data_IF_990322354188
#
_entry.id   IF_990322354188
#
_cell.length_a   1.000
_cell.length_b   1.000
_cell.length_c   1.000
_cell.angle_alpha   90.00
_cell.angle_beta   90.00
_cell.angle_gamma   90.00
#
_symmetry.space_group_name_H-M   'P 1'
#
loop_
_entity.id
_entity.type
_entity.pdbx_description
1 polymer ?
#
# COMPACT_ATOMS: atom_id res chain seq x y z
N UNK A 1 37.40 -36.87 -44.45
CA UNK A 1 38.66 -36.40 -45.47
C UNK A 1 37.70 -35.72 -47.11
N UNK A 2 38.27 -34.71 -47.02
CA UNK A 2 38.71 -33.38 -46.45
C UNK A 2 37.88 -32.24 -46.76
N UNK A 3 37.70 -31.40 -45.42
CA UNK A 3 38.67 -29.88 -45.58
C UNK A 3 38.24 -29.05 -46.06
N UNK A 4 38.32 -27.75 -45.63
CA UNK A 4 39.19 -27.18 -44.15
C UNK A 4 38.85 -26.09 -43.41
N UNK A 5 38.99 -25.98 -42.47
CA UNK A 5 39.54 -24.57 -41.64
C UNK A 5 41.25 -24.66 -42.10
N UNK A 6 41.82 -23.53 -42.22
CA UNK A 6 42.51 -22.58 -40.52
C UNK A 6 42.36 -21.21 -41.26
N UNK A 7 41.80 -20.49 -39.33
CA UNK A 7 42.93 -19.79 -39.08
C UNK A 7 43.54 -18.18 -39.63
N UNK A 8 43.12 -17.44 -38.60
CA UNK A 8 44.83 -16.38 -38.16
C UNK A 8 44.01 -15.50 -37.71
N UNK A 9 44.18 -15.05 -36.60
CA UNK A 9 44.72 -13.80 -35.88
C UNK A 9 46.40 -13.54 -36.02
N UNK A 10 46.89 -11.88 -35.72
CA UNK A 10 47.28 -11.95 -34.86
C UNK A 10 47.70 -10.60 -34.24
N UNK A 11 48.13 -10.56 -33.29
CA UNK A 11 48.03 -9.39 -32.33
C UNK A 11 48.81 -8.32 -32.50
N UNK A 12 48.66 -6.60 -31.93
CA UNK A 12 49.57 -5.92 -31.76
C UNK A 12 48.79 -4.74 -30.95
N UNK A 13 48.84 -3.90 -29.79
CA UNK A 13 49.44 -3.89 -28.74
C UNK A 13 50.29 -3.01 -28.86
N UNK A 14 50.00 -1.77 -27.84
CA UNK A 14 51.21 -0.46 -27.26
C UNK A 14 50.14 0.20 -27.01
N UNK A 15 49.78 0.41 -25.36
CA UNK A 15 51.01 1.17 -24.49
C UNK A 15 50.69 2.52 -24.65
N UNK A 16 50.67 3.32 -23.51
CA UNK A 16 50.70 4.75 -23.01
C UNK A 16 49.43 5.96 -23.08
N UNK A 17 49.50 6.54 -22.10
CA UNK A 17 49.71 6.83 -21.12
C UNK A 17 49.05 8.13 -19.81
N UNK A 18 49.41 8.21 -18.85
CA UNK A 18 48.90 8.70 -17.71
C UNK A 18 48.64 10.31 -17.86
N UNK A 19 47.69 11.09 -17.36
CA UNK A 19 47.86 12.56 -17.14
C UNK A 19 46.75 12.94 -16.21
N UNK A 20 47.48 13.41 -14.74
CA UNK A 20 47.02 14.02 -13.54
C UNK A 20 48.49 14.82 -13.14
N UNK A 21 48.34 15.76 -12.59
CA UNK A 21 47.57 16.26 -11.77
C UNK A 21 46.97 17.67 -11.48
N UNK A 22 46.33 18.48 -10.65
CA UNK A 22 46.06 19.60 -9.89
C UNK A 22 44.87 20.19 -9.52
N UNK A 23 44.64 20.24 -8.28
CA UNK A 23 45.17 20.58 -6.80
C UNK A 23 44.61 22.08 -6.37
N UNK A 24 43.80 22.17 -5.59
CA UNK A 24 43.12 22.91 -4.97
C UNK A 24 41.70 22.77 -3.87
N UNK A 25 42.15 23.24 -2.59
CA UNK A 25 41.37 23.18 -2.05
C UNK A 25 41.38 24.57 -0.66
N UNK A 26 40.43 24.58 -0.12
CA UNK A 26 38.93 24.76 -0.01
C UNK A 26 38.52 26.21 0.64
N UNK A 27 37.04 26.48 0.52
CA UNK A 27 36.26 27.54 0.41
C UNK A 27 34.99 27.79 0.71
N UNK A 28 34.60 28.45 1.94
CA UNK A 28 33.48 28.01 3.00
C UNK A 28 32.22 28.09 2.20
N UNK A 29 31.36 28.32 3.21
CA UNK A 29 29.80 27.85 3.64
C UNK A 29 28.60 30.22 3.35
N UNK A 30 28.26 30.01 2.80
CA UNK A 30 27.23 30.70 2.56
C UNK A 30 25.94 30.11 2.35
N UNK A 31 24.79 30.36 3.38
CA UNK A 31 23.47 30.05 3.37
C UNK A 31 22.71 30.55 2.47
N UNK A 32 21.67 30.28 1.23
CA UNK A 32 20.53 30.96 0.64
C UNK A 32 19.61 30.63 1.29
N UNK A 33 19.08 31.85 2.15
CA UNK A 33 17.97 32.09 2.70
C UNK A 33 16.67 32.44 1.67
N UNK A 34 15.36 31.76 1.28
CA UNK A 34 14.34 31.14 0.06
C UNK A 34 13.24 31.32 1.32
N UNK A 35 12.64 32.62 1.63
CA UNK A 35 10.85 32.92 1.98
C UNK A 35 10.05 31.75 1.84
N UNK A 36 8.96 31.70 2.94
CA UNK A 36 8.45 30.56 2.76
C UNK A 36 6.98 31.71 2.70
N UNK A 37 6.18 31.07 1.68
CA UNK A 37 5.26 31.84 1.17
C UNK A 37 3.73 31.19 2.36
N UNK A 38 3.74 31.73 3.13
CA UNK A 38 2.32 31.22 4.09
C UNK A 38 0.89 31.49 3.36
N UNK A 39 0.05 30.48 3.30
CA UNK A 39 -1.12 30.18 2.78
C UNK A 39 -2.16 29.10 3.44
N UNK A 40 -2.75 29.52 4.35
CA UNK A 40 -3.96 29.20 4.95
C UNK A 40 -4.28 27.70 5.43
N UNK A 41 -4.11 27.23 6.52
CA UNK A 41 -4.75 25.72 6.52
C UNK A 41 -6.07 26.31 7.63
N UNK A 42 -7.45 26.10 6.66
CA UNK A 42 -8.35 26.81 7.45
C UNK A 42 -8.83 26.24 8.82
N UNK A 43 -9.37 27.20 9.70
CA UNK A 43 -9.25 27.32 10.91
C UNK A 43 -10.51 26.62 11.65
N UNK A 44 -10.58 24.94 11.04
CA UNK A 44 -11.79 24.53 11.86
C UNK A 44 -11.61 23.08 13.09
N UNK A 45 -10.56 23.10 12.80
CA UNK A 45 -9.86 22.11 14.09
C UNK A 45 -9.92 22.41 15.85
N UNK A 46 -10.50 23.64 16.12
CA UNK A 46 -10.89 23.99 17.39
C UNK A 46 -12.53 23.80 17.91
N UNK A 47 -12.54 22.26 18.11
CA UNK A 47 -13.70 21.87 19.41
C UNK A 47 -13.71 20.07 19.24
N UNK A 48 -12.14 19.75 19.20
CA UNK A 48 -12.31 18.28 19.70
C UNK A 48 -12.32 17.91 21.50
N UNK A 49 -13.51 17.69 21.99
CA UNK A 49 -13.20 17.35 23.06
C UNK A 49 -11.98 16.49 23.49
N UNK A 50 -11.16 16.75 24.82
CA UNK A 50 -10.31 16.54 25.59
C UNK A 50 -10.82 14.88 26.18
N UNK A 51 -10.30 13.94 25.58
CA UNK A 51 -10.78 12.70 26.60
C UNK A 51 -11.29 11.32 25.12
N UNK A 52 -10.51 10.62 24.65
CA UNK A 52 -10.29 9.21 24.40
C UNK A 52 -9.22 8.59 25.01
N UNK A 53 -8.17 9.17 25.18
CA UNK A 53 -6.76 8.43 25.61
C UNK A 53 -6.09 9.68 26.51
N UNK A 54 -6.66 10.07 28.09
CA UNK A 54 -6.05 10.48 28.68
C UNK A 54 -5.81 8.94 29.83
N UNK A 55 -6.18 8.01 29.88
CA UNK A 55 -6.00 6.60 30.19
C UNK A 55 -5.60 5.56 29.83
N UNK A 56 -4.36 4.54 30.06
CA UNK A 56 -4.16 3.67 29.36
C UNK A 56 -5.40 2.28 29.01
N UNK A 57 -5.67 2.25 27.81
CA UNK A 57 -6.69 1.39 27.58
C UNK A 57 -6.52 -0.11 26.77
N UNK A 58 -7.64 -0.59 26.17
CA UNK A 58 -7.54 -2.25 25.54
C UNK A 58 -7.35 -0.96 24.19
N UNK A 59 -6.75 -2.19 23.36
CA UNK A 59 -6.73 -1.70 22.09
C UNK A 59 -8.34 -1.48 21.49
N UNK A 60 -8.31 -0.78 20.71
CA UNK A 60 -9.75 -0.56 19.64
C UNK A 60 -9.59 -0.78 17.96
N UNK A 61 -9.95 -1.41 17.67
CA UNK A 61 -10.62 -1.65 16.13
C UNK A 61 -11.38 -0.30 15.27
N UNK A 62 -10.83 -0.06 14.96
CA UNK A 62 -11.75 1.47 13.86
C UNK A 62 -11.58 1.13 12.30
N UNK A 63 -12.77 1.35 11.61
CA UNK A 63 -12.74 1.63 10.23
C UNK A 63 -11.36 3.27 9.82
N UNK A 64 -10.83 2.85 9.13
CA UNK A 64 -9.34 3.69 9.18
C UNK A 64 -9.69 4.58 7.74
N UNK A 65 -10.97 4.55 6.81
CA UNK A 65 -11.66 5.31 6.00
C UNK A 65 -11.21 7.02 6.22
N UNK A 66 -11.97 7.28 7.48
CA UNK A 66 -12.14 8.51 7.89
C UNK A 66 -10.54 9.38 7.96
N UNK A 67 -9.43 8.31 8.77
CA UNK A 67 -8.37 8.71 9.05
C UNK A 67 -7.46 8.87 7.68
N UNK A 68 -7.73 8.06 6.73
CA UNK A 68 -6.95 7.87 5.83
C UNK A 68 -7.05 9.57 5.08
N UNK A 69 -8.16 9.24 5.15
CA UNK A 69 -8.86 10.84 4.41
C UNK A 69 -8.15 11.79 4.30
N UNK A 70 -8.08 12.15 6.15
CA UNK A 70 -7.11 13.65 6.49
C UNK A 70 -5.42 13.57 5.88
N UNK A 71 -5.36 12.33 5.74
CA UNK A 71 -3.63 12.10 4.76
C UNK A 71 -3.96 11.88 3.16
N UNK A 72 -4.50 12.14 2.72
CA UNK A 72 -5.11 12.22 0.85
C UNK A 72 -5.24 10.88 0.82
N UNK A 73 -5.43 9.55 1.26
CA UNK A 73 -5.66 8.38 1.31
C UNK A 73 -7.10 8.27 1.23
N UNK A 74 -7.64 7.99 -0.11
CA UNK A 74 -9.32 7.63 -0.35
C UNK A 74 -9.21 6.13 -0.58
N UNK A 75 -10.30 5.38 0.79
CA UNK A 75 -10.60 4.12 0.74
C UNK A 75 -11.78 3.79 -0.50
N UNK A 76 -11.77 3.31 -1.27
CA UNK A 76 -12.76 3.15 -2.32
C UNK A 76 -14.02 2.60 -1.28
N UNK A 77 -15.52 3.02 -2.07
CA UNK A 77 -16.98 2.96 -0.97
C UNK A 77 -17.35 1.61 -1.30
N UNK A 78 -17.97 0.97 -0.50
CA UNK A 78 -18.72 -0.10 -0.32
C UNK A 78 -19.62 -0.23 0.52
N UNK A 79 -20.82 -0.50 -0.16
CA UNK A 79 -22.02 -0.66 0.75
C UNK A 79 -22.45 -2.19 1.08
N UNK A 80 -22.52 -2.11 2.50
CA UNK A 80 -22.81 -3.18 3.52
C UNK A 80 -24.72 -3.94 2.67
N UNK A 81 -25.02 -5.01 2.53
CA UNK A 81 -26.32 -5.03 1.84
C UNK A 81 -26.96 -6.30 2.73
N UNK A 82 -28.19 -6.08 2.77
CA UNK A 82 -28.96 -7.76 3.69
C UNK A 82 -29.63 -8.16 2.99
N UNK A 83 -29.61 -7.76 1.45
CA UNK A 83 -31.00 -8.90 0.60
C UNK A 83 -30.16 -8.67 -0.43
N UNK A 84 -30.45 -9.72 -1.68
CA UNK A 84 -30.42 -9.26 -3.11
C UNK A 84 -31.10 -8.35 -3.55
N UNK A 85 -32.06 -7.64 -3.49
CA UNK A 85 -32.26 -6.47 -3.48
C UNK A 85 -31.74 -5.60 -3.73
N UNK A 86 -30.99 -5.30 -2.15
CA UNK A 86 -30.34 -4.55 -1.88
C UNK A 86 -29.30 -4.17 -2.28
N UNK A 87 -28.55 -4.86 -2.40
CA UNK A 87 -27.02 -5.86 -3.21
C UNK A 87 -27.04 -4.92 -5.09
N UNK A 88 -28.50 -5.39 -5.58
CA UNK A 88 -28.87 -4.68 -7.30
C UNK A 88 -28.70 -3.45 -6.86
N UNK A 89 -29.28 -2.66 -5.88
CA UNK A 89 -29.48 -1.30 -6.02
C UNK A 89 -28.18 -0.05 -5.57
N UNK A 90 -27.40 -1.11 -4.88
CA UNK A 90 -26.36 -0.78 -4.63
C UNK A 90 -25.59 -0.90 -5.77
N UNK A 91 -25.58 -1.85 -6.60
CA UNK A 91 -24.76 -1.43 -7.89
C UNK A 91 -25.12 -0.64 -8.79
N UNK A 92 -26.20 -0.68 -8.84
CA UNK A 92 -26.77 0.04 -9.94
C UNK A 92 -26.20 1.80 -9.41
N UNK A 93 -25.95 2.20 -8.21
CA UNK A 93 -25.50 3.25 -7.49
C UNK A 93 -23.98 3.55 -7.83
N UNK A 94 -23.28 2.00 -7.62
CA UNK A 94 -21.95 2.18 -8.04
C UNK A 94 -21.16 2.34 -9.34
N UNK A 95 -22.33 1.67 -9.88
CA UNK A 95 -21.96 1.85 -11.63
C UNK A 95 -20.96 -0.09 -11.74
N UNK A 96 -21.45 -0.27 -12.80
CA UNK A 96 -21.20 -1.61 -13.26
C UNK A 96 -19.65 -1.74 -14.01
N UNK A 97 -18.93 -2.76 -14.04
CA UNK A 97 -19.36 -4.17 -12.91
C UNK A 97 -18.87 -3.83 -11.63
N UNK A 98 -19.77 -4.70 -10.80
CA UNK A 98 -19.44 -4.93 -9.10
C UNK A 98 -18.47 -6.13 -8.90
N UNK A 99 -18.32 -6.02 -7.76
CA UNK A 99 -18.06 -7.17 -6.88
C UNK A 99 -19.07 -7.30 -5.88
N UNK A 100 -19.23 -8.74 -5.35
CA UNK A 100 -19.48 -8.80 -4.45
C UNK A 100 -18.87 -9.53 -3.28
N UNK A 101 -18.67 -9.08 -2.13
CA UNK A 101 -17.48 -9.65 -1.30
C UNK A 101 -18.13 -9.55 0.28
N UNK A 102 -17.81 -10.93 1.18
CA UNK A 102 -18.00 -10.54 2.26
C UNK A 102 -17.52 -9.21 3.33
N UNK A 103 -18.58 -9.08 4.08
CA UNK A 103 -18.16 -7.34 4.84
C UNK A 103 -16.99 -7.95 5.83
N UNK A 104 -16.75 -8.58 6.33
CA UNK A 104 -16.05 -9.33 7.45
C UNK A 104 -14.66 -9.12 7.49
N UNK A 105 -13.96 -8.64 8.29
CA UNK A 105 -12.60 -8.55 8.53
C UNK A 105 -12.24 -9.64 8.00
N UNK A 106 -11.15 -8.69 6.80
CA UNK A 106 -10.31 -9.94 6.57
C UNK A 106 -10.67 -11.08 5.42
N UNK A 107 -11.91 -11.17 5.56
CA UNK A 107 -12.77 -12.11 4.93
C UNK A 107 -11.93 -12.56 3.05
N UNK A 108 -11.58 -11.15 2.91
CA UNK A 108 -10.94 -11.10 0.97
C UNK A 108 -9.94 -11.62 1.03
N UNK A 109 -9.42 -12.28 2.20
CA UNK A 109 -7.88 -13.26 1.86
C UNK A 109 -8.51 -14.44 1.84
N UNK A 110 -9.64 -15.03 1.77
CA UNK A 110 -9.64 -16.26 2.28
C UNK A 110 -10.73 -16.51 1.05
N UNK A 111 -10.37 -17.92 -0.09
CA UNK A 111 -11.03 -18.33 -1.01
C UNK A 111 -12.46 -18.27 -0.69
N UNK A 112 -13.26 -17.83 -2.30
CA UNK A 112 -14.88 -18.55 -1.90
C UNK A 112 -15.34 -16.79 -1.15
N UNK A 113 -14.99 -16.55 -1.03
CA UNK A 113 -15.17 -14.68 -0.15
C UNK A 113 -15.47 -13.75 -1.16
N UNK A 114 -15.21 -13.59 -2.22
CA UNK A 114 -15.33 -12.74 -2.95
C UNK A 114 -16.14 -13.02 -4.20
N UNK A 115 -16.68 -12.61 -5.40
CA UNK A 115 -17.59 -12.84 -6.88
C UNK A 115 -17.45 -11.64 -7.04
N UNK A 116 -16.53 -11.79 -8.24
CA UNK A 116 -15.90 -10.55 -8.74
C UNK A 116 -16.42 -10.46 -10.51
N UNK A 117 -16.61 -9.60 -11.48
CA UNK A 117 -16.98 -9.30 -12.73
C UNK A 117 -18.71 -9.57 -13.41
N UNK A 118 -19.27 -9.39 -11.49
CA UNK A 118 -21.13 -9.06 -11.87
C UNK A 118 -21.06 -8.21 -12.58
N UNK A 119 -22.04 -8.37 -14.17
CA UNK A 119 -22.17 -7.60 -15.04
C UNK A 119 -23.65 -6.77 -15.20
N UNK A 120 -24.20 -7.27 -14.13
CA UNK A 120 -25.79 -7.18 -14.20
C UNK A 120 -26.29 -8.08 -13.04
N UNK A 121 -27.98 -7.05 -13.00
CA UNK A 121 -28.78 -7.67 -12.04
C UNK A 121 -28.80 -9.58 -11.61
N UNK A 122 -29.45 -10.26 -12.52
CA UNK A 122 -29.21 -11.48 -12.45
C UNK A 122 -28.49 -12.00 -11.54
N UNK A 123 -26.84 -11.67 -11.77
CA UNK A 123 -25.43 -12.12 -11.52
C UNK A 123 -25.42 -11.80 -10.20
N UNK A 124 -25.80 -10.59 -9.85
CA UNK A 124 -25.81 -10.35 -8.45
C UNK A 124 -26.68 -11.23 -7.41
N UNK A 125 -27.82 -11.24 -8.15
CA UNK A 125 -28.81 -12.05 -7.05
C UNK A 125 -28.70 -13.11 -6.95
N UNK A 126 -27.86 -14.07 -8.02
CA UNK A 126 -27.44 -15.33 -7.60
C UNK A 126 -26.37 -15.31 -7.25
N UNK A 127 -25.07 -14.71 -7.38
CA UNK A 127 -23.92 -14.36 -6.04
C UNK A 127 -24.06 -14.53 -5.05
N UNK A 128 -25.29 -13.46 -4.39
CA UNK A 128 -25.83 -13.38 -2.98
C UNK A 128 -26.48 -14.86 -2.53
N UNK A 129 -27.22 -15.56 -3.61
CA UNK A 129 -27.97 -16.85 -3.20
C UNK A 129 -26.62 -17.78 -3.02
N UNK A 130 -25.76 -17.74 -3.89
CA UNK A 130 -24.83 -18.48 -3.32
C UNK A 130 -24.23 -18.45 -2.34
N UNK A 131 -23.53 -17.28 -1.65
CA UNK A 131 -23.06 -16.75 -0.07
C UNK A 131 -24.04 -17.06 0.80
N UNK A 132 -25.12 -16.79 0.76
CA UNK A 132 -26.57 -17.26 1.92
C UNK A 132 -26.10 -18.96 2.03
N UNK A 133 -25.87 -19.61 0.88
CA UNK A 133 -26.13 -21.15 0.72
C UNK A 133 -24.79 -21.20 1.70
N UNK A 134 -23.67 -21.28 1.04
CA UNK A 134 -22.09 -21.51 1.26
C UNK A 134 -21.58 -21.19 2.54
N UNK A 135 -22.01 -19.48 3.48
CA UNK A 135 -21.97 -19.34 4.41
C UNK A 135 -22.88 -18.83 5.51
N UNK A 136 -24.19 -18.90 5.33
CA UNK A 136 -25.13 -18.99 6.24
C UNK A 136 -25.72 -17.82 5.87
N UNK A 137 -27.06 -17.64 6.27
CA UNK A 137 -28.19 -16.29 5.92
C UNK A 137 -27.88 -14.73 6.94
N UNK A 138 -27.00 -15.56 7.56
CA UNK A 138 -26.00 -14.20 8.69
C UNK A 138 -25.57 -14.06 8.13
N UNK A 139 -24.64 -13.90 7.06
CA UNK A 139 -23.12 -13.44 6.25
C UNK A 139 -23.47 -12.15 6.09
N UNK A 140 -22.57 -11.52 6.45
CA UNK A 140 -22.72 -10.00 6.10
C UNK A 140 -21.91 -9.82 4.70
N UNK A 141 -22.70 -9.09 3.53
CA UNK A 141 -22.38 -8.79 2.03
C UNK A 141 -21.78 -7.21 2.31
N UNK A 142 -21.17 -7.04 0.87
CA UNK A 142 -20.69 -5.87 0.57
C UNK A 142 -20.77 -5.76 -0.86
N UNK A 143 -20.93 -4.88 -1.15
CA UNK A 143 -21.14 -4.64 -2.94
C UNK A 143 -19.98 -2.99 -2.90
N UNK A 144 -19.22 -3.33 -4.19
CA UNK A 144 -17.83 -2.25 -4.16
C UNK A 144 -18.19 -2.28 -5.70
N UNK A 145 -17.54 -1.31 -6.53
CA UNK A 145 -17.44 -0.96 -7.78
C UNK A 145 -16.00 -1.89 -8.09
N UNK A 146 -16.26 -2.72 -9.33
CA UNK A 146 -14.67 -3.88 -9.62
C UNK A 146 -13.71 -2.15 -9.88
N UNK A 147 -12.58 -2.45 -9.53
CA UNK A 147 -11.27 -2.16 -10.52
C UNK A 147 -11.34 -2.16 -11.78
N UNK A 148 -10.64 -1.55 -12.26
CA UNK A 148 -10.23 -1.90 -13.84
C UNK A 148 -9.23 -2.97 -13.72
N UNK A 149 -9.40 -3.55 -15.01
CA UNK A 149 -8.66 -4.70 -14.81
C UNK A 149 -7.21 -4.40 -16.34
N UNK A 150 -6.00 -4.68 -16.20
CA UNK A 150 -5.14 -5.57 -15.22
C UNK A 150 -4.87 -4.55 -14.09
N UNK A 151 -5.10 -4.87 -12.91
CA UNK A 151 -4.60 -4.07 -11.82
C UNK A 151 -4.11 -5.77 -10.57
N UNK A 152 -2.90 -5.29 -10.34
CA UNK A 152 -2.05 -6.27 -9.42
C UNK A 152 -2.54 -5.95 -8.01
N UNK A 153 -3.26 -7.38 -7.33
CA UNK A 153 -3.22 -6.84 -5.84
C UNK A 153 -1.77 -6.98 -4.87
N UNK A 154 -2.05 -5.93 -4.21
CA UNK A 154 -0.72 -5.90 -3.11
C UNK A 154 -1.56 -5.46 -1.44
N UNK A 155 -0.56 -5.44 -0.38
CA UNK A 155 -1.27 -5.14 1.09
C UNK A 155 -0.36 -4.65 1.50
N UNK A 156 -0.39 -3.41 2.28
CA UNK A 156 0.35 -2.30 2.98
C UNK A 156 -0.09 -2.36 4.00
N UNK A 157 0.61 -2.40 5.27
CA UNK A 157 0.58 -2.47 7.06
C UNK A 157 1.24 -1.51 7.42
N UNK A 158 0.96 -1.41 8.70
CA UNK A 158 1.94 -0.21 9.78
C UNK A 158 1.55 -1.35 11.06
N UNK A 159 2.65 -1.64 11.52
CA UNK A 159 2.78 -1.78 12.65
C UNK A 159 3.29 -0.51 14.06
N UNK A 160 3.27 -0.04 14.97
CA UNK A 160 4.11 0.44 16.28
C UNK A 160 4.76 -0.19 16.83
N UNK A 161 6.04 -0.68 16.58
CA UNK A 161 7.36 -1.73 16.91
C UNK A 161 7.69 -0.77 18.29
N UNK A 162 7.71 -1.56 19.90
CA UNK A 162 8.05 -1.46 20.78
C UNK A 162 9.69 -0.64 20.77
N UNK A 163 10.75 -1.58 19.91
CA UNK A 163 11.84 -1.17 20.11
C UNK A 163 12.03 0.10 18.47
N UNK A 164 11.37 -0.06 17.44
CA UNK A 164 11.89 0.83 16.13
C UNK A 164 10.85 1.97 15.97
N UNK A 165 9.89 1.94 16.34
CA UNK A 165 8.48 2.94 16.57
C UNK A 165 8.07 2.11 14.91
N UNK A 166 7.06 3.46 14.53
CA UNK A 166 6.53 2.82 13.20
C UNK A 166 6.65 2.48 12.14
N UNK A 167 6.42 0.98 11.83
CA UNK A 167 7.38 0.18 11.00
C UNK A 167 5.96 -0.29 9.93
N UNK A 168 6.38 0.65 8.41
CA UNK A 168 5.58 -0.01 7.35
C UNK A 168 6.01 -1.08 6.35
N UNK A 169 5.15 -1.70 5.82
CA UNK A 169 5.28 -3.08 5.56
C UNK A 169 4.50 -3.16 3.94
N UNK A 170 5.26 -4.01 3.19
CA UNK A 170 4.71 -3.62 1.85
C UNK A 170 4.78 -5.61 1.30
N UNK A 171 3.43 -6.32 0.53
CA UNK A 171 3.93 -7.20 -0.23
C UNK A 171 2.78 -7.14 -1.38
N UNK A 172 2.83 -8.47 -2.11
CA UNK A 172 2.11 -8.75 -2.99
C UNK A 172 1.06 -9.26 -2.49
N UNK A 173 -0.71 -9.00 -2.63
CA UNK A 173 -1.90 -9.54 -2.04
C UNK A 173 -1.65 -10.71 -2.55
N UNK A 174 -1.47 -12.09 -3.43
CA UNK A 174 -1.76 -13.15 -3.57
C UNK A 174 -1.22 -14.03 -2.85
N UNK A 175 -2.33 -15.06 -2.75
CA UNK A 175 -1.98 -16.09 -1.41
C UNK A 175 -0.47 -16.84 -1.79
N UNK A 176 0.13 -17.00 -2.95
CA UNK A 176 1.65 -17.51 -2.95
C UNK A 176 2.60 -16.52 -2.22
N UNK A 177 2.20 -15.36 -2.84
CA UNK A 177 3.59 -14.29 -1.92
C UNK A 177 2.97 -14.38 -0.90
N UNK A 178 1.91 -14.62 0.00
CA UNK A 178 1.89 -14.56 1.55
C UNK A 178 2.32 -15.82 2.09
N UNK A 179 1.75 -17.21 1.62
CA UNK A 179 3.12 -17.96 2.08
C UNK A 179 4.19 -18.38 2.32
N UNK A 180 4.91 -18.02 1.05
CA UNK A 180 6.02 -17.13 1.26
C UNK A 180 6.75 -16.27 1.84
N UNK A 181 6.12 -15.74 2.33
CA UNK A 181 6.34 -14.31 3.50
C UNK A 181 6.94 -13.21 2.74
N UNK A 182 6.99 -12.94 0.87
CA UNK A 182 7.28 -12.07 0.49
C UNK A 182 7.20 -10.98 0.84
N UNK A 183 7.39 -10.21 1.38
CA UNK A 183 6.79 -9.00 2.53
C UNK A 183 8.41 -7.95 2.76
N UNK A 184 8.37 -6.68 2.58
CA UNK A 184 9.26 -5.86 2.85
C UNK A 184 9.25 -4.87 3.89
N UNK A 185 10.11 -4.26 4.84
CA UNK A 185 9.73 -3.37 5.86
C UNK A 185 10.80 -2.23 5.93
N UNK A 186 10.57 -0.95 6.36
CA UNK A 186 11.08 0.42 6.42
C UNK A 186 10.51 0.85 7.81
N UNK A 187 11.28 1.09 8.58
CA UNK A 187 11.00 2.57 9.45
C UNK A 187 10.55 3.60 8.05
N UNK A 188 9.32 4.18 9.50
CA UNK A 188 8.53 4.98 9.19
C UNK A 188 9.29 6.50 9.68
N UNK A 189 9.31 7.80 9.35
CA UNK A 189 9.09 8.44 7.87
C UNK A 189 9.42 7.77 6.68
N UNK A 190 8.83 7.36 5.87
CA UNK A 190 9.32 6.88 4.39
C UNK A 190 9.70 8.09 3.85
N UNK A 191 10.91 8.35 3.59
CA UNK A 191 10.76 8.98 1.71
C UNK A 191 11.05 8.23 0.59
N UNK A 192 10.78 8.85 -0.35
CA UNK A 192 10.71 8.51 -2.15
C UNK A 192 11.21 7.28 -2.06
N UNK A 193 12.83 7.49 -1.98
CA UNK A 193 14.10 6.59 -1.96
C UNK A 193 13.33 5.57 -1.22
N UNK A 194 13.07 5.68 -0.46
CA UNK A 194 12.45 4.54 0.90
C UNK A 194 11.96 3.56 0.36
N UNK A 195 10.50 3.79 -0.17
CA UNK A 195 9.05 3.86 -0.53
C UNK A 195 9.43 2.74 -1.93
N UNK A 196 10.80 3.41 -2.98
CA UNK A 196 11.19 2.45 -4.23
C UNK A 196 11.61 1.72 -3.69
N UNK A 197 12.42 1.89 -2.95
CA UNK A 197 13.65 0.45 -2.11
C UNK A 197 12.63 -0.40 -1.70
N UNK A 198 11.69 -0.30 -0.92
CA UNK A 198 10.90 -1.18 -0.21
C UNK A 198 10.10 -1.97 -1.16
N UNK A 199 9.23 -1.34 -2.28
CA UNK A 199 8.83 -2.09 -3.24
C UNK A 199 9.39 -3.05 -4.27
N UNK A 200 10.63 -2.65 -4.67
CA UNK A 200 12.14 -3.29 -5.02
C UNK A 200 12.45 -4.79 -4.14
N UNK A 201 11.98 -4.62 -2.97
CA UNK A 201 12.79 -5.37 -1.67
C UNK A 201 11.83 -7.26 -2.08
N UNK A 202 11.01 -6.41 -2.32
CA UNK A 202 10.07 -7.97 -2.39
C UNK A 202 10.03 -8.49 -3.18
N UNK A 203 10.22 -9.75 -3.24
CA UNK A 203 10.52 -10.99 -4.64
C UNK A 203 10.09 -11.01 -6.11
N UNK A 204 8.48 -10.79 -5.43
CA UNK A 204 7.82 -10.45 -6.60
C UNK A 204 7.36 -9.38 -7.36
N UNK A 205 8.03 -8.42 -6.88
CA UNK A 205 8.07 -7.14 -7.20
C UNK A 205 7.93 -7.26 -9.17
N UNK A 206 9.02 -8.03 -9.68
CA UNK A 206 9.00 -7.83 -11.07
C UNK A 206 7.57 -8.01 -11.73
N UNK A 207 6.55 -8.69 -11.04
CA UNK A 207 4.92 -8.52 -11.91
C UNK A 207 4.53 -6.91 -11.73
N UNK A 208 4.86 -6.23 -11.01
CA UNK A 208 4.49 -4.38 -10.84
C UNK A 208 5.52 -3.75 -12.19
N UNK A 209 6.48 -4.19 -13.10
CA UNK A 209 7.41 -3.89 -13.86
C UNK A 209 7.04 -4.49 -15.23
N UNK A 210 5.92 -5.29 -15.14
CA UNK A 210 5.67 -6.03 -16.42
C UNK A 210 6.68 -7.09 -17.04
N UNK A 211 7.02 -7.60 -15.81
CA UNK A 211 7.88 -8.81 -16.69
C UNK A 211 6.40 -9.85 -16.42
N UNK A 212 7.28 -11.05 -17.28
CA UNK A 212 6.26 -12.18 -17.12
C UNK A 212 5.90 -12.53 -17.86
N UNK A 213 5.16 -11.19 -18.68
CA UNK A 213 3.97 -11.23 -19.50
C UNK A 213 2.90 -10.69 -18.67
N UNK A 214 2.86 -9.93 -17.50
CA UNK A 214 2.08 -8.86 -16.52
C UNK A 214 2.40 -7.72 -17.69
N UNK A 215 1.16 -7.03 -17.55
CA UNK A 215 1.37 -5.35 -17.83
C UNK A 215 1.74 -4.55 -17.18
N UNK A 216 2.67 -3.49 -16.97
CA UNK A 216 3.16 -2.54 -15.94
C UNK A 216 2.04 -1.99 -15.46
N UNK A 217 2.28 -1.31 -14.50
CA UNK A 217 1.53 -0.59 -13.04
C UNK A 217 1.85 0.28 -12.51
N UNK A 218 0.95 1.66 -12.07
CA UNK A 218 1.36 2.56 -11.44
C UNK A 218 2.58 2.65 -10.25
N UNK A 219 3.34 2.16 -10.32
CA UNK A 219 4.39 2.01 -9.32
C UNK A 219 4.60 3.16 -8.58
N UNK A 220 4.43 4.20 -9.06
CA UNK A 220 4.82 5.69 -8.86
C UNK A 220 3.69 5.91 -7.58
N UNK A 221 2.45 5.56 -7.91
CA UNK A 221 1.43 5.80 -7.13
C UNK A 221 1.42 4.85 -6.02
N UNK A 222 1.61 3.88 -6.18
CA UNK A 222 2.01 2.90 -5.09
C UNK A 222 2.72 3.82 -3.45
N UNK A 223 4.04 4.19 -4.31
CA UNK A 223 5.38 4.45 -3.83
C UNK A 223 4.61 5.91 -3.22
N UNK A 224 3.99 6.75 -4.01
CA UNK A 224 3.45 7.69 -3.04
C UNK A 224 2.33 7.43 -2.06
N UNK A 225 1.64 6.29 -2.25
CA UNK A 225 1.04 5.88 -1.40
C UNK A 225 1.92 5.24 -0.28
N UNK A 226 2.52 4.60 -0.22
CA UNK A 226 3.81 4.24 1.28
C UNK A 226 4.16 5.51 1.73
N UNK A 227 4.23 6.56 1.01
CA UNK A 227 4.83 7.99 1.61
C UNK A 227 4.49 8.31 2.61
N UNK A 228 2.63 8.56 2.03
CA UNK A 228 1.85 8.75 3.01
C UNK A 228 1.39 8.24 4.00
N UNK A 229 1.12 6.98 3.92
CA UNK A 229 1.04 5.77 5.13
C UNK A 229 1.92 5.80 6.18
N UNK A 230 3.22 5.90 5.83
CA UNK A 230 4.38 6.64 6.55
C UNK A 230 4.72 7.28 7.38
N UNK A 231 4.11 8.67 7.04
CA UNK A 231 3.56 10.00 7.31
C UNK A 231 2.63 9.79 8.12
N UNK A 232 1.26 8.86 8.43
CA UNK A 232 0.03 8.95 8.97
C UNK A 232 0.79 8.29 9.83
N UNK A 233 1.44 6.98 10.02
CA UNK A 233 1.99 6.19 10.95
C UNK A 233 3.16 7.07 11.92
N UNK A 234 3.81 7.84 11.65
CA UNK A 234 5.07 8.81 12.10
C UNK A 234 4.17 9.63 12.68
N UNK A 235 3.33 10.51 11.98
CA UNK A 235 2.39 11.46 13.03
C UNK A 235 1.36 11.11 14.30
N UNK A 236 0.72 9.93 13.86
CA UNK A 236 0.07 9.01 15.49
C UNK A 236 0.43 7.63 15.70
N UNK A 237 1.22 8.01 16.84
CA UNK A 237 1.54 6.84 17.82
C UNK A 237 0.27 6.08 17.98
N UNK A 238 -1.05 6.89 18.25
CA UNK A 238 -2.23 6.33 18.81
C UNK A 238 -2.12 5.05 18.07
N UNK A 239 -2.01 5.05 16.54
CA UNK A 239 -2.16 4.00 15.35
C UNK A 239 -1.29 2.52 15.32
N UNK A 240 -1.63 1.69 16.49
CA UNK A 240 -0.52 0.55 16.84
C UNK A 240 -0.52 -0.02 15.12
N UNK A 241 -1.68 -0.34 15.16
CA UNK A 241 -1.41 -1.09 13.99
C UNK A 241 -2.79 -0.68 12.59
N UNK A 242 -2.01 -0.61 11.18
CA UNK A 242 -2.53 -0.10 9.66
C UNK A 242 -2.68 -1.25 9.50
N UNK A 243 -4.27 -2.02 8.31
CA UNK A 243 -3.76 -2.58 7.22
C UNK A 243 -4.56 -2.14 6.24
N UNK A 244 -4.25 -1.85 5.18
CA UNK A 244 -4.85 -1.45 3.89
C UNK A 244 -4.83 -2.74 3.29
N UNK A 245 -6.55 -3.26 2.56
CA UNK A 245 -6.73 -4.99 2.31
C UNK A 245 -7.88 -4.53 2.10
N UNK A 246 -8.18 -4.57 0.50
CA UNK A 246 -6.49 -4.84 -0.54
C UNK A 246 -6.13 -3.30 -1.09
N UNK A 247 -4.99 -2.91 -1.48
CA UNK A 247 -4.47 -2.15 -2.66
C UNK A 247 -4.37 -2.85 -4.05
N UNK A 248 -5.14 -2.35 -4.79
CA UNK A 248 -4.96 -3.00 -6.09
C UNK A 248 -4.37 -1.54 -7.15
N UNK A 249 -3.21 -1.91 -7.45
CA UNK A 249 -2.21 -1.09 -8.37
C UNK A 249 -2.52 -1.27 -9.99
N UNK A 250 -3.28 -0.15 -10.48
CA UNK A 250 -3.87 -0.46 -11.72
C UNK A 250 -2.65 0.55 -12.22
N UNK A 251 -3.11 0.60 -14.09
CA UNK A 251 -2.23 0.80 -14.52
C UNK A 251 -1.94 2.46 -14.21
N UNK A 252 -2.79 3.36 -13.79
CA UNK A 252 -2.92 4.84 -13.55
C UNK A 252 -3.10 5.65 -12.27
N UNK A 253 -3.37 3.78 -11.01
CA UNK A 253 -3.40 4.57 -9.81
C UNK A 253 -3.36 3.28 -8.76
N UNK A 254 -3.67 3.92 -7.55
CA UNK A 254 -3.33 2.73 -6.60
C UNK A 254 -4.72 2.63 -5.45
N UNK A 255 -5.33 1.93 -5.88
CA UNK A 255 -7.14 1.76 -5.13
C UNK A 255 -7.00 0.95 -3.77
N UNK A 256 -7.41 1.67 -2.63
CA UNK A 256 -7.24 1.11 -1.28
C UNK A 256 -9.04 0.37 -1.40
N UNK A 257 -9.23 -0.97 -1.41
CA UNK A 257 -10.49 -1.33 -1.31
C UNK A 257 -10.99 -1.69 0.25
N UNK A 258 -9.94 -1.51 1.17
CA UNK A 258 -10.30 -1.54 2.77
C UNK A 258 -9.40 -0.76 3.45
N UNK A 259 -9.87 -0.78 4.50
CA UNK A 259 -9.26 -0.24 5.50
C UNK A 259 -9.11 -0.48 7.03
N UNK A 260 -8.36 -0.98 7.79
CA UNK A 260 -8.75 -0.82 9.35
C UNK A 260 -7.80 -0.73 10.41
N UNK A 261 -7.80 0.10 11.48
CA UNK A 261 -6.59 -0.10 12.01
C UNK A 261 -7.02 -0.13 13.82
N UNK A 262 -5.92 -0.70 13.91
CA UNK A 262 -6.05 -0.76 15.47
C UNK A 262 -5.62 0.48 16.62
N UNK A 263 -6.28 0.62 17.52
CA UNK A 263 -6.00 2.34 18.07
C UNK A 263 -5.11 1.43 19.78
N UNK A 264 -4.07 1.88 20.33
CA UNK A 264 -3.96 2.02 21.51
C UNK A 264 -3.63 3.40 21.82
N UNK A 265 -3.69 3.44 23.15
CA UNK A 265 -2.45 4.94 24.03
C UNK A 265 -1.17 3.81 23.86
N UNK A 266 -0.49 5.11 23.47
CA UNK A 266 1.19 4.93 23.66
C UNK A 266 1.19 4.76 24.86
N UNK A 267 2.58 3.77 25.04
CA UNK A 267 3.34 3.17 26.14
C UNK A 267 4.45 4.77 26.57
N UNK A 268 4.90 5.79 26.09
CA UNK A 268 5.36 6.77 26.45
C UNK A 268 6.06 7.67 25.22
N UNK A 269 6.14 8.74 25.13
CA UNK A 269 7.12 8.86 24.12
C UNK A 269 7.63 8.51 23.49
N UNK A 270 8.12 8.97 22.38
CA UNK A 270 8.62 8.41 21.16
C UNK A 270 10.21 8.54 21.79
N UNK A 271 11.02 7.34 21.50
CA UNK A 271 12.16 7.77 22.07
C UNK A 271 13.06 8.33 20.82
N UNK A 272 13.25 9.26 20.12
CA UNK A 272 13.62 9.91 19.10
C UNK A 272 14.59 9.73 18.89
N UNK A 273 15.87 9.15 20.38
CA UNK A 273 16.95 9.74 20.56
C UNK A 273 18.41 9.47 19.77
N UNK A 274 18.44 8.61 18.64
CA UNK A 274 19.41 7.66 17.79
C UNK A 274 18.67 6.96 16.35
N UNK A 275 19.43 6.88 15.73
CA UNK A 275 19.36 6.10 14.00
C UNK A 275 19.36 4.91 14.48
N UNK A 276 17.80 4.49 13.72
CA UNK A 276 17.11 3.25 14.23
C UNK A 276 17.15 2.49 12.50
N UNK A 277 17.39 1.33 12.97
CA UNK A 277 18.37 0.44 11.57
C UNK A 277 17.51 -0.89 12.01
N UNK A 278 16.51 -1.01 10.85
CA UNK A 278 16.34 -2.93 11.17
C UNK A 278 17.50 -3.52 10.47
N UNK A 279 17.39 -4.62 11.08
CA UNK A 279 19.09 -5.62 10.57
C UNK A 279 17.76 -6.84 9.30
#
# INVERSE_FOLDING_TARGET
APAGAPDTAPAGGTAAQAAAPAGGAPGQVAAHQGETAAGAVSESGARLRPGVFAEPGPPVEIDATELLSCYGLTVWPAEVVRSPEEAVEAAERLGWPVVLKVSDPGASRRAGTVRLGLTGPEMVRHAFDEFADQLGEKVRLAVQRMAPQPAVPTVVGVIEDPAFGPVVSFGLGEVTARLLLDQGFRLAPLTREDAAALVRSVRAAPLLFGEYGYPPVAVDALEELLVRVGRLANDLPEVARLDLDQVLVGESDAMILGARATLRTPAGPRLDGGPRRLS
#
